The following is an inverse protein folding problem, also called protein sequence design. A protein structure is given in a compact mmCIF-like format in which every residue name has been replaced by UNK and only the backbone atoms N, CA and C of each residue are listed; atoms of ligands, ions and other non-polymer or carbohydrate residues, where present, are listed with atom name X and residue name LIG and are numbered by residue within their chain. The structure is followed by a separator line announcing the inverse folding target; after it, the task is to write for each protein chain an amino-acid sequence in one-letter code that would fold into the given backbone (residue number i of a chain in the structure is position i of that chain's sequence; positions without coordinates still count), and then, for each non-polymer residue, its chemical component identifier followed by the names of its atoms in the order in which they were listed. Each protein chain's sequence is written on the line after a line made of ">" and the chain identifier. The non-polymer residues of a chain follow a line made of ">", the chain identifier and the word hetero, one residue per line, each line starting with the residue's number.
data_IF_956284320168
#
_entry.id   IF_956284320168
#
_cell.length_a   1.000
_cell.length_b   1.000
_cell.length_c   1.000
_cell.angle_alpha   90.00
_cell.angle_beta   90.00
_cell.angle_gamma   90.00
#
_symmetry.space_group_name_H-M   'P 1'
#
loop_
_entity.id
_entity.type
_entity.pdbx_description
1 polymer ?
#
# COMPACT_ATOMS: atom_id res chain seq x y z
N UNK A 1 19.05 4.51 6.80
CA UNK A 1 19.39 5.09 4.93
C UNK A 1 17.51 4.97 5.19
N UNK A 2 16.58 5.47 4.35
CA UNK A 2 15.97 5.59 3.71
C UNK A 2 15.65 4.95 2.30
N UNK A 3 15.22 3.65 2.34
CA UNK A 3 15.09 3.01 0.84
C UNK A 3 13.47 3.52 0.39
N UNK A 4 13.28 4.17 -0.59
CA UNK A 4 11.89 4.71 -0.70
C UNK A 4 11.20 3.23 -1.92
N UNK A 5 10.58 2.49 -1.22
CA UNK A 5 9.60 1.88 -2.23
C UNK A 5 8.81 2.67 -3.11
N UNK A 6 8.74 2.38 -4.62
CA UNK A 6 7.96 3.13 -5.47
C UNK A 6 7.03 2.17 -5.61
N UNK A 7 5.67 2.36 -5.34
CA UNK A 7 4.51 1.74 -5.24
C UNK A 7 3.96 2.57 -6.48
N UNK A 8 2.61 1.73 -7.48
CA UNK A 8 2.38 2.26 -8.17
C UNK A 8 1.21 1.19 -9.11
N UNK A 9 0.13 1.40 -9.41
CA UNK A 9 -0.91 0.62 -9.91
C UNK A 9 -2.05 1.35 -10.55
N UNK A 10 -3.36 0.50 -10.60
CA UNK A 10 -4.49 1.03 -11.29
C UNK A 10 -5.68 0.58 -9.79
N UNK A 11 -6.61 1.33 -9.43
CA UNK A 11 -7.96 0.88 -8.16
C UNK A 11 -8.86 1.50 -8.56
N UNK A 12 -9.83 1.14 -8.12
CA UNK A 12 -11.11 1.23 -8.46
C UNK A 12 -11.72 1.00 -6.80
N UNK A 13 -11.90 2.45 -6.11
CA UNK A 13 -12.11 2.24 -4.76
C UNK A 13 -12.89 3.26 -4.43
N UNK A 14 -13.64 3.37 -3.71
CA UNK A 14 -14.45 4.53 -3.18
C UNK A 14 -13.00 6.06 -2.29
N UNK A 15 -13.55 6.93 -2.74
CA UNK A 15 -13.48 8.34 -2.58
C UNK A 15 -11.94 8.33 -3.34
N UNK A 16 -11.18 6.98 -4.28
CA UNK A 16 -10.68 7.30 -4.56
C UNK A 16 -9.03 6.98 -3.77
N UNK A 17 -9.20 6.50 -2.26
CA UNK A 17 -8.39 6.36 -1.43
C UNK A 17 -7.69 5.03 -1.40
N UNK A 18 -6.30 4.63 -1.30
CA UNK A 18 -5.17 3.53 -1.64
C UNK A 18 -4.78 3.42 -0.34
N UNK A 19 -4.75 2.82 0.47
CA UNK A 19 -4.02 2.56 1.64
C UNK A 19 -2.65 1.51 1.00
N UNK A 20 -1.39 1.72 2.03
CA UNK A 20 -0.24 0.75 1.25
C UNK A 20 0.57 0.98 2.52
N UNK A 21 1.10 -0.37 2.91
CA UNK A 21 1.85 -0.78 4.20
C UNK A 21 2.88 -1.77 3.83
N UNK A 22 4.19 -1.63 4.02
CA UNK A 22 5.14 -2.95 4.11
C UNK A 22 5.23 -4.08 5.66
N UNK A 23 5.35 -4.73 5.30
CA UNK A 23 5.21 -5.67 6.51
C UNK A 23 6.28 -6.87 6.26
N UNK A 24 6.73 -6.78 7.33
CA UNK A 24 8.29 -7.67 7.50
C UNK A 24 7.43 -9.25 7.68
N UNK A 25 8.54 -9.97 7.51
CA UNK A 25 8.28 -11.59 7.62
C UNK A 25 7.68 -12.15 8.89
N UNK A 26 7.75 -10.96 10.11
CA UNK A 26 7.10 -11.41 11.43
C UNK A 26 5.70 -10.41 11.55
N UNK A 27 5.03 -10.04 10.34
CA UNK A 27 3.67 -9.90 10.67
C UNK A 27 3.75 -8.22 11.24
N UNK A 28 4.47 -7.46 11.17
CA UNK A 28 4.89 -6.13 11.80
C UNK A 28 5.10 -5.53 11.01
N UNK A 29 4.44 -4.15 10.72
CA UNK A 29 4.45 -3.03 10.20
C UNK A 29 5.96 -2.34 9.99
N UNK A 30 5.79 -2.05 9.10
CA UNK A 30 7.47 -1.19 9.20
C UNK A 30 7.77 0.10 8.20
N UNK A 31 6.61 0.27 7.45
CA UNK A 31 6.02 1.12 6.95
C UNK A 31 4.65 1.38 6.44
N UNK A 32 4.32 2.59 6.27
CA UNK A 32 2.68 2.98 5.88
C UNK A 32 2.71 3.65 5.32
N UNK A 33 1.98 4.48 4.39
CA UNK A 33 0.99 5.52 3.85
C UNK A 33 -0.34 5.40 2.80
N UNK A 34 -0.59 6.23 2.47
CA UNK A 34 -2.03 6.37 1.63
C UNK A 34 -1.66 7.35 0.56
N UNK A 35 -2.26 7.04 -1.04
CA UNK A 35 -2.49 8.07 -1.67
C UNK A 35 -3.89 7.79 -2.52
N UNK A 36 -4.07 8.99 -3.38
CA UNK A 36 -5.14 8.31 -3.88
C UNK A 36 -5.09 8.02 -5.46
N UNK A 37 -5.96 7.11 -5.46
CA UNK A 37 -5.90 7.35 -7.59
C UNK A 37 -6.72 8.24 -7.84
N UNK A 38 -6.06 8.67 -8.97
CA UNK A 38 -6.51 9.69 -10.33
C UNK A 38 -7.85 10.02 -10.80
N UNK A 39 -8.79 8.42 -10.31
CA UNK A 39 -10.31 8.72 -10.24
C UNK A 39 -10.60 7.76 -9.58
N UNK A 40 -11.95 8.29 -8.68
CA UNK A 40 -12.60 6.89 -7.64
C UNK A 40 -13.87 6.31 -8.30
N UNK A 41 -14.37 5.22 -7.78
CA UNK A 41 -15.23 4.43 -7.60
C UNK A 41 -16.57 5.28 -8.31
N UNK A 42 -17.15 4.81 -9.49
CA UNK A 42 -17.29 3.94 -10.06
C UNK A 42 -15.99 3.82 -11.08
N UNK A 43 -14.95 4.81 -11.52
CA UNK A 43 -14.40 4.69 -12.18
C UNK A 43 -12.80 4.04 -11.72
N UNK A 44 -11.65 3.99 -12.58
CA UNK A 44 -10.74 2.92 -12.26
C UNK A 44 -9.48 4.37 -12.59
N UNK A 45 -8.74 4.80 -11.73
CA UNK A 45 -7.66 5.50 -11.47
C UNK A 45 -6.20 4.97 -11.48
N UNK A 46 -5.23 5.35 -11.63
CA UNK A 46 -3.87 5.22 -11.23
C UNK A 46 -3.25 5.76 -10.29
N UNK A 47 -2.57 5.03 -9.56
CA UNK A 47 -1.63 5.76 -8.14
C UNK A 47 -0.19 5.64 -8.44
N UNK A 48 0.36 6.59 -7.66
CA UNK A 48 2.15 6.24 -7.76
C UNK A 48 2.19 6.89 -5.96
N UNK A 49 3.07 5.78 -5.58
CA UNK A 49 3.49 6.67 -4.10
C UNK A 49 4.61 5.86 -3.98
N UNK A 50 5.41 7.28 -3.17
CA UNK A 50 6.89 6.55 -2.90
C UNK A 50 6.32 6.31 -0.92
N UNK A 51 6.77 4.95 -0.59
CA UNK A 51 6.81 4.65 0.73
C UNK A 51 8.39 4.61 1.36
N UNK A 52 8.71 5.27 1.85
CA UNK A 52 10.10 5.57 2.33
C UNK A 52 9.67 4.53 4.11
N UNK A 53 10.96 3.83 3.77
CA UNK A 53 11.30 2.47 5.26
C UNK A 53 12.72 2.57 5.27
N UNK A 54 13.14 2.29 6.80
CA UNK A 54 14.70 1.99 7.14
C UNK A 54 14.26 0.78 7.35
N UNK A 55 15.46 0.19 6.59
CA UNK A 55 15.60 -1.22 6.50
C UNK A 55 17.07 -1.43 6.92
N UNK A 56 17.71 -1.89 8.29
CA UNK A 56 19.31 -1.60 8.92
C UNK A 56 19.83 -2.68 8.19
N UNK A 57 19.14 -3.91 7.63
CA UNK A 57 19.81 -5.20 7.06
C UNK A 57 18.65 -5.76 6.26
N UNK A 58 19.31 -6.24 5.07
CA UNK A 58 18.43 -6.91 4.07
C UNK A 58 17.57 -7.97 4.55
N UNK A 59 16.14 -8.07 4.32
CA UNK A 59 15.01 -8.37 4.61
C UNK A 59 13.95 -8.91 3.24
N UNK A 60 12.69 -9.85 4.03
CA UNK A 60 11.98 -9.92 2.95
C UNK A 60 10.57 -9.72 3.87
N UNK A 61 9.44 -9.81 3.13
CA UNK A 61 7.77 -9.37 3.56
C UNK A 61 7.12 -9.08 2.41
N UNK A 62 5.98 -8.20 2.70
CA UNK A 62 4.83 -7.93 2.11
C UNK A 62 4.33 -6.58 1.86
N UNK A 63 4.41 -6.28 0.73
CA UNK A 63 3.86 -5.09 0.53
C UNK A 63 2.36 -5.12 0.43
N UNK A 64 1.59 -4.61 1.02
CA UNK A 64 -0.16 -4.71 1.24
C UNK A 64 -0.65 -3.85 0.41
N UNK A 65 -2.03 -3.63 0.05
CA UNK A 65 -2.71 -2.56 -0.98
C UNK A 65 -4.13 -2.81 -0.73
N UNK A 66 -4.58 -1.61 -0.01
CA UNK A 66 -6.07 -2.01 -0.52
C UNK A 66 -6.79 -0.41 0.36
N UNK A 67 -7.66 -1.01 -0.15
CA UNK A 67 -9.12 0.24 1.08
C UNK A 67 -8.97 -0.01 1.84
N UNK A 68 -10.03 1.20 2.78
CA UNK A 68 -10.97 0.95 3.79
C UNK A 68 -12.30 0.78 3.52
N UNK A 69 -13.44 0.27 4.11
CA UNK A 69 -14.17 0.78 3.96
C UNK A 69 -14.94 1.55 4.89
N UNK A 70 -15.60 2.45 4.42
CA UNK A 70 -16.02 3.65 5.39
C UNK A 70 -17.24 3.16 6.15
N UNK A 71 -17.90 2.31 5.65
CA UNK A 71 -19.02 1.21 6.46
C UNK A 71 -18.45 0.60 7.67
N UNK A 72 -17.88 -0.04 7.45
CA UNK A 72 -17.36 -1.06 8.90
C UNK A 72 -15.67 -0.91 8.88
N UNK A 73 -15.01 -0.31 8.37
CA UNK A 73 -13.61 -0.12 8.86
C UNK A 73 -12.60 -1.52 8.38
N UNK A 74 -13.05 -2.47 7.34
CA UNK A 74 -12.82 -3.35 6.77
C UNK A 74 -11.55 -3.24 5.67
N UNK A 75 -10.48 -3.19 5.70
CA UNK A 75 -9.69 -3.48 4.66
C UNK A 75 -10.55 -4.50 3.23
N UNK A 76 -10.31 -4.07 2.04
CA UNK A 76 -11.02 -4.40 0.87
C UNK A 76 -10.24 -4.21 -0.22
N UNK A 77 -10.88 -5.59 -1.19
CA UNK A 77 -9.17 -5.54 -2.43
C UNK A 77 -8.23 -5.73 -2.14
N UNK A 78 -7.42 -6.26 -0.80
CA UNK A 78 -6.55 -6.55 -0.30
C UNK A 78 -5.65 -7.10 -1.51
N UNK A 79 -4.55 -6.40 -1.79
CA UNK A 79 -3.37 -7.09 -2.82
C UNK A 79 -1.69 -7.38 -2.19
N UNK A 80 -1.18 -8.52 -1.71
CA UNK A 80 -0.18 -8.81 -0.92
C UNK A 80 1.27 -8.98 -2.06
N UNK A 81 1.61 -8.55 -2.17
CA UNK A 81 3.31 -8.73 -2.84
C UNK A 81 4.12 -8.97 -2.14
N UNK A 82 4.70 -10.12 -2.08
CA UNK A 82 5.95 -10.44 -1.48
C UNK A 82 6.81 -9.68 -2.37
N UNK A 83 8.22 -9.12 -1.15
CA UNK A 83 9.02 -8.45 -1.85
C UNK A 83 10.76 -8.30 -0.90
N UNK A 84 11.53 -8.19 -1.16
CA UNK A 84 12.56 -8.24 -0.24
C UNK A 84 13.49 -6.78 -0.91
N UNK A 85 14.24 -6.55 0.20
CA UNK A 85 15.08 -5.04 0.58
C UNK A 85 16.30 -5.41 1.26
#
# INVERSE_FOLDING_TARGET
>A
MASPLEVSGSARVFEATVNIRLVDNAGKTIAEGFTTASEGAPGRGNFKYSLDFDAPAPGQGELEVFWTSPKDGKELDKVSIPVNW
#
